data_IF_604633976521
#
_entry.id   IF_604633976521
#
_cell.length_a   1.000
_cell.length_b   1.000
_cell.length_c   1.000
_cell.angle_alpha   90.00
_cell.angle_beta   90.00
_cell.angle_gamma   90.00
#
_symmetry.space_group_name_H-M   'P 1'
#
loop_
_entity.id
_entity.type
_entity.pdbx_description
1 polymer ?
#
# COMPACT_ATOMS: atom_id res chain seq x y z
N UNK A 1 -12.71 -8.50 -10.62
CA UNK A 1 -12.24 -7.80 -12.06
C UNK A 1 -10.46 -8.51 -10.78
N UNK A 2 -10.37 -7.36 -10.52
CA UNK A 2 -8.65 -6.82 -9.55
C UNK A 2 -8.17 -8.45 -9.62
N UNK A 3 -8.90 -9.43 -9.00
CA UNK A 3 -8.54 -10.80 -8.35
C UNK A 3 -8.27 -11.76 -9.64
N UNK A 4 -9.23 -11.71 -10.52
CA UNK A 4 -9.33 -12.57 -11.41
C UNK A 4 -7.29 -11.92 -12.59
N UNK A 5 -7.60 -10.78 -12.72
CA UNK A 5 -6.14 -10.74 -13.23
C UNK A 5 -5.58 -11.07 -12.63
N UNK A 6 -5.27 -10.54 -11.44
CA UNK A 6 -4.14 -10.93 -11.02
C UNK A 6 -3.36 -12.56 -10.66
N UNK A 7 -4.30 -13.18 -10.88
CA UNK A 7 -4.50 -14.32 -10.86
C UNK A 7 -3.42 -14.72 -12.35
N UNK A 8 -4.07 -14.44 -13.02
CA UNK A 8 -3.94 -14.61 -14.67
C UNK A 8 -2.81 -14.12 -14.39
N UNK A 9 -2.25 -13.18 -14.58
CA UNK A 9 -0.86 -12.50 -14.32
C UNK A 9 0.32 -12.87 -13.55
N UNK A 10 -0.61 -13.80 -12.46
CA UNK A 10 0.94 -14.37 -11.73
C UNK A 10 1.17 -12.93 -10.79
N UNK A 11 0.56 -11.89 -10.41
CA UNK A 11 0.91 -11.02 -9.68
C UNK A 11 1.63 -12.05 -8.29
N UNK A 12 2.74 -11.37 -7.71
CA UNK A 12 2.85 -11.08 -6.37
C UNK A 12 2.40 -10.48 -4.96
N UNK A 13 2.52 -9.04 -5.50
CA UNK A 13 1.54 -8.34 -4.66
C UNK A 13 0.60 -7.40 -5.74
N UNK A 14 -0.49 -6.96 -5.33
CA UNK A 14 -1.64 -5.92 -5.15
C UNK A 14 -1.36 -4.41 -5.18
N UNK A 15 -1.25 -3.58 -5.15
CA UNK A 15 -1.05 -2.20 -4.32
C UNK A 15 -2.46 -1.63 -5.15
N UNK A 16 -3.82 -0.87 -4.10
CA UNK A 16 -4.54 -0.31 -4.37
C UNK A 16 -4.72 0.95 -3.89
N UNK A 17 -4.97 1.90 -4.63
CA UNK A 17 -5.90 3.31 -4.11
C UNK A 17 -6.92 2.86 -3.85
N UNK A 18 -7.90 3.71 -3.41
CA UNK A 18 -9.76 3.38 -2.64
C UNK A 18 -10.14 2.35 -2.79
N UNK A 19 -9.42 1.26 -1.37
CA UNK A 19 -9.64 0.10 -1.62
C UNK A 19 -11.69 -0.39 -1.22
N UNK A 20 -11.85 -0.97 -2.13
CA UNK A 20 -13.34 -1.56 -0.96
C UNK A 20 -13.24 -2.51 -0.64
N UNK A 21 -13.18 -1.75 1.11
CA UNK A 21 -12.80 -3.02 2.08
C UNK A 21 -13.83 -4.23 2.31
N UNK A 22 -14.60 -3.64 2.23
CA UNK A 22 -15.72 -4.85 2.25
C UNK A 22 -15.73 -6.24 1.30
N UNK A 23 -15.39 -5.92 -0.10
CA UNK A 23 -14.85 -6.64 -0.62
C UNK A 23 -13.41 -7.35 -0.72
N UNK A 24 -12.79 -6.68 -0.05
CA UNK A 24 -11.40 -7.05 0.21
C UNK A 24 -11.20 -7.87 1.04
N UNK A 25 -12.14 -7.46 2.01
CA UNK A 25 -11.86 -8.42 3.61
C UNK A 25 -12.42 -9.82 3.21
N UNK A 26 -13.31 -9.68 2.60
CA UNK A 26 -14.24 -11.30 2.31
C UNK A 26 -13.47 -12.67 2.15
N UNK A 27 -12.35 -12.63 1.64
CA UNK A 27 -11.27 -13.81 1.34
C UNK A 27 -9.55 -13.18 1.19
N UNK A 28 -9.18 -12.70 1.75
CA UNK A 28 -7.52 -12.25 1.80
C UNK A 28 -7.00 -12.17 3.40
N UNK A 29 -6.48 -13.32 3.75
CA UNK A 29 -5.58 -12.99 5.43
C UNK A 29 -4.38 -11.93 4.90
N UNK A 30 -3.97 -11.65 3.67
CA UNK A 30 -2.68 -11.12 3.47
C UNK A 30 -2.68 -9.48 3.19
N UNK A 31 -3.22 -8.66 3.77
CA UNK A 31 -3.52 -7.50 3.54
C UNK A 31 -2.89 -6.58 4.59
N UNK A 32 -2.64 -4.89 4.35
CA UNK A 32 -2.04 -4.12 4.63
C UNK A 32 -2.59 -3.01 3.92
N UNK A 33 -3.51 -2.39 5.25
CA UNK A 33 -4.37 -0.89 4.92
C UNK A 33 -3.51 0.07 5.63
N UNK A 34 -3.48 1.54 4.55
CA UNK A 34 -3.17 2.38 5.49
C UNK A 34 -3.92 3.24 6.64
N UNK A 35 -3.48 3.90 7.26
CA UNK A 35 -4.67 5.16 8.60
C UNK A 35 -5.77 4.80 8.14
N UNK A 36 -5.87 5.92 6.55
CA UNK A 36 -7.05 6.58 6.57
C UNK A 36 -8.00 6.09 5.34
N UNK A 37 -7.26 4.55 5.10
CA UNK A 37 -8.17 3.39 4.80
C UNK A 37 -8.29 3.64 3.25
N UNK A 38 -7.28 4.40 2.63
CA UNK A 38 -7.31 5.09 1.28
C UNK A 38 -6.02 4.32 0.40
N UNK A 39 -5.53 3.45 1.06
CA UNK A 39 -4.10 2.65 0.11
C UNK A 39 -4.37 1.54 0.96
N UNK A 40 -3.99 0.10 0.07
CA UNK A 40 -3.81 -1.03 0.49
C UNK A 40 -2.58 -1.80 -0.57
N UNK A 41 -2.41 -2.88 0.28
CA UNK A 41 -1.39 -3.83 -0.31
C UNK A 41 -2.00 -5.19 0.15
N UNK A 42 -1.96 -5.84 -0.89
CA UNK A 42 -2.12 -7.31 -0.74
C UNK A 42 -0.86 -8.26 -0.95
N UNK A 43 -0.67 -8.87 -0.29
CA UNK A 43 0.42 -9.99 -0.20
C UNK A 43 -0.11 -11.44 -1.56
N UNK A 44 -0.46 -11.47 -2.63
CA UNK A 44 -1.16 -11.91 -3.45
C UNK A 44 -0.81 -13.54 -3.19
N UNK A 45 0.39 -13.52 -4.30
CA UNK A 45 1.42 -15.09 -4.02
C UNK A 45 1.59 -15.64 -2.97
N UNK A 46 2.04 -14.70 -1.48
CA UNK A 46 2.33 -15.54 -0.28
C UNK A 46 3.64 -15.91 -0.48
N UNK A 47 4.26 -15.69 -1.47
CA UNK A 47 5.77 -16.03 -1.52
C UNK A 47 6.92 -15.51 -1.07
N UNK A 48 6.29 -14.37 -0.61
CA UNK A 48 7.33 -13.75 -0.17
C UNK A 48 6.84 -13.16 1.72
N UNK A 49 7.60 -13.38 2.51
CA UNK A 49 7.83 -12.97 3.40
C UNK A 49 7.51 -11.36 3.64
N UNK A 50 6.62 -10.86 4.31
CA UNK A 50 6.36 -9.30 5.07
C UNK A 50 7.34 -9.47 6.20
N UNK A 51 8.30 -8.47 6.10
CA UNK A 51 9.17 -8.50 7.34
C UNK A 51 8.92 -7.58 8.10
N UNK A 52 8.34 -6.85 7.63
CA UNK A 52 8.07 -5.06 7.66
C UNK A 52 6.82 -4.17 7.46
N UNK A 53 5.66 -3.60 8.26
CA UNK A 53 4.39 -2.79 7.37
C UNK A 53 4.58 -1.72 8.46
N UNK A 54 4.68 -0.24 7.50
CA UNK A 54 4.77 1.01 7.85
C UNK A 54 3.55 1.78 7.36
N UNK A 55 2.82 2.84 7.90
CA UNK A 55 1.85 3.50 7.72
C UNK A 55 1.67 4.61 7.88
N UNK A 56 1.89 5.48 7.26
CA UNK A 56 0.85 7.22 7.93
C UNK A 56 0.43 7.65 7.25
N UNK A 57 -0.59 8.03 7.17
CA UNK A 57 -2.18 8.46 7.14
C UNK A 57 -2.16 7.54 6.00
N UNK A 58 -2.47 8.59 4.35
CA UNK A 58 -2.40 8.00 3.34
C UNK A 58 -1.83 7.25 2.77
N UNK A 59 -0.55 6.42 2.89
CA UNK A 59 0.13 5.41 2.45
C UNK A 59 0.33 4.39 3.35
N UNK A 60 0.84 3.49 2.50
CA UNK A 60 1.57 2.04 3.27
C UNK A 60 2.52 1.56 2.85
N UNK A 61 3.06 1.23 3.25
CA UNK A 61 4.65 0.46 3.21
C UNK A 61 4.53 -1.10 3.23
N UNK A 62 5.14 -1.57 2.50
CA UNK A 62 5.43 -3.93 2.94
C UNK A 62 6.27 -3.68 2.68
N UNK A 63 7.37 -4.54 3.52
CA UNK A 63 8.91 -4.62 3.22
C UNK A 63 8.96 -6.00 3.58
N UNK A 64 9.29 -6.12 2.11
CA UNK A 64 10.60 -7.98 2.22
C UNK A 64 11.50 -8.04 2.32
N UNK A 65 12.24 -8.99 2.43
CA UNK A 65 13.92 -9.11 2.00
C UNK A 65 14.75 -8.34 1.09
N UNK A 66 13.67 -8.25 0.26
CA UNK A 66 14.52 -7.32 -1.16
C UNK A 66 13.49 -6.52 -1.64
N UNK A 67 12.67 -6.11 -1.77
CA UNK A 67 11.93 -4.96 -1.76
C UNK A 67 11.19 -4.48 -0.75
N UNK A 68 10.73 -2.86 -0.97
CA UNK A 68 10.41 -2.36 0.01
C UNK A 68 8.96 -1.58 -0.89
N UNK A 69 7.49 -2.25 -0.83
CA UNK A 69 6.34 -1.81 -1.65
C UNK A 69 5.62 -0.87 -1.03
N UNK A 70 5.54 0.23 -1.77
CA UNK A 70 4.55 1.31 -1.28
C UNK A 70 3.09 1.62 -1.69
N UNK A 71 1.89 1.54 -1.35
CA UNK A 71 0.66 2.47 -1.97
C UNK A 71 0.46 3.46 -1.56
N UNK A 72 -0.42 4.38 -2.33
CA UNK A 72 -0.37 5.81 -2.07
C UNK A 72 -1.55 6.08 -2.21
N UNK A 73 -2.29 6.84 -1.85
CA UNK A 73 -4.11 7.49 -2.34
C UNK A 73 -4.09 8.77 -1.54
N UNK A 74 -3.32 9.79 -2.51
CA UNK A 74 -3.80 11.23 -2.24
C UNK A 74 -4.91 12.03 -2.16
N UNK A 75 -6.41 11.69 -1.36
CA UNK A 75 -7.95 12.13 -1.56
C UNK A 75 -7.61 13.80 -2.18
N UNK A 76 -8.10 14.22 -2.72
CA UNK A 76 -7.99 15.69 -3.16
C UNK A 76 -8.92 16.23 -2.80
N UNK A 77 -10.45 15.53 -1.91
CA UNK A 77 -11.44 16.06 -1.22
C UNK A 77 -11.09 15.59 0.48
N UNK A 78 -10.08 14.96 0.98
CA UNK A 78 -9.81 14.56 2.06
C UNK A 78 -8.46 15.48 2.67
N UNK A 79 -7.77 15.73 1.40
CA UNK A 79 -6.04 16.16 1.72
C UNK A 79 -6.30 17.86 1.72
N UNK A 80 -5.76 18.70 2.81
CA UNK A 80 -5.81 19.98 2.06
C UNK A 80 -4.41 20.43 1.18
N UNK A 81 -4.23 21.29 0.67
CA UNK A 81 -3.07 21.67 -0.04
C UNK A 81 -1.94 21.51 0.41
N UNK A 82 -1.99 21.91 1.91
CA UNK A 82 -0.87 21.79 2.78
C UNK A 82 -0.51 20.14 3.31
N UNK A 83 -1.80 19.50 3.48
CA UNK A 83 -1.66 18.32 3.84
C UNK A 83 -1.07 17.41 3.19
N UNK A 84 -1.27 17.52 1.62
CA UNK A 84 -0.79 16.62 0.49
C UNK A 84 0.82 17.27 0.19
N UNK A 85 0.94 18.30 0.29
CA UNK A 85 2.95 18.32 0.34
C UNK A 85 3.40 17.56 1.69
N UNK A 86 2.57 17.80 2.61
CA UNK A 86 3.30 17.07 3.67
C UNK A 86 3.75 15.26 3.89
N UNK A 87 2.43 15.03 3.36
CA UNK A 87 2.44 13.38 3.13
C UNK A 87 3.85 13.55 2.14
N UNK A 88 3.70 14.03 0.94
CA UNK A 88 4.86 13.26 -0.46
C UNK A 88 6.43 13.85 0.36
N UNK A 89 6.46 14.83 1.05
CA UNK A 89 7.73 15.33 1.99
C UNK A 89 8.00 14.16 2.88
N UNK A 90 7.55 13.63 3.81
CA UNK A 90 7.04 12.45 4.78
C UNK A 90 7.50 11.27 3.48
N UNK A 91 6.94 10.81 2.60
CA UNK A 91 7.60 9.64 1.87
C UNK A 91 9.03 10.16 1.42
N UNK A 92 9.32 11.14 0.77
CA UNK A 92 10.82 11.33 0.45
C UNK A 92 11.81 11.30 1.26
N UNK A 93 11.15 11.78 2.53
CA UNK A 93 12.16 11.48 3.50
C UNK A 93 11.93 10.03 3.92
N UNK A 94 11.37 9.08 3.92
CA UNK A 94 11.04 7.86 4.08
C UNK A 94 12.15 7.23 3.37
N UNK A 95 12.06 7.49 1.98
CA UNK A 95 12.80 6.71 0.95
C UNK A 95 14.61 7.19 0.78
N UNK A 96 14.62 8.48 1.42
CA UNK A 96 16.21 9.33 1.33
C UNK A 96 16.70 7.74 2.81
N UNK A 97 15.84 7.66 3.65
CA UNK A 97 15.93 7.41 4.65
C UNK A 97 16.56 5.14 4.71
N UNK A 98 16.30 4.80 3.06
CA UNK A 98 16.47 3.53 2.72
C UNK A 98 17.51 3.59 2.09
N UNK A 99 18.17 4.78 1.42
CA UNK A 99 19.14 4.58 0.19
C UNK A 99 20.08 5.18 0.87
N UNK A 100 20.15 5.53 1.92
CA UNK A 100 21.74 5.35 2.78
C UNK A 100 21.91 4.64 3.76
#
# INVERSE_FOLDING_TARGET
MAMVVASEKKCDFIALSEPNLTKCKSNNKHMYVSEDLGAMIINYSQRYDVTKYRTVGCWICVETKGVSLYSVYISPNKCSPEGFLNHLGNIQQTLQAISS
#
